data_IF_992205678104
#
_entry.id   IF_992205678104
#
_cell.length_a   1.000
_cell.length_b   1.000
_cell.length_c   1.000
_cell.angle_alpha   90.00
_cell.angle_beta   90.00
_cell.angle_gamma   90.00
#
_symmetry.space_group_name_H-M   'P 1'
#
loop_
_entity.id
_entity.type
_entity.pdbx_description
1 polymer ?
#
# COMPACT_ATOMS: atom_id res chain seq x y z
N UNK A 1 0.90 4.03 -14.78
CA UNK A 1 -0.65 4.16 -14.48
C UNK A 1 -0.28 5.64 -13.67
N UNK A 2 -0.71 6.60 -13.61
CA UNK A 2 -1.01 7.68 -12.45
C UNK A 2 -2.11 8.09 -12.75
N UNK A 3 -3.04 8.03 -12.37
CA UNK A 3 -4.46 8.73 -11.82
C UNK A 3 -3.85 10.22 -11.35
N UNK A 4 -4.46 11.40 -11.56
CA UNK A 4 -4.42 12.34 -10.93
C UNK A 4 -5.16 12.32 -9.51
N UNK A 5 -4.32 12.97 -8.69
CA UNK A 5 -4.37 12.97 -6.91
C UNK A 5 -5.66 13.01 -6.53
N UNK A 6 -6.62 13.70 -7.18
CA UNK A 6 -7.97 14.10 -7.16
C UNK A 6 -8.14 12.72 -6.63
N UNK A 7 -9.06 12.35 -8.12
CA UNK A 7 -9.24 11.08 -8.79
C UNK A 7 -8.77 9.67 -8.01
N UNK A 8 -7.63 9.82 -7.39
CA UNK A 8 -6.86 8.48 -6.16
C UNK A 8 -7.75 9.20 -4.86
N UNK A 9 -7.57 9.92 -4.45
CA UNK A 9 -8.56 10.01 -3.27
C UNK A 9 -9.83 9.70 -3.40
N UNK A 10 -10.64 10.44 -4.58
CA UNK A 10 -12.33 9.72 -4.61
C UNK A 10 -12.33 8.42 -4.77
N UNK A 11 -11.84 7.61 -5.38
CA UNK A 11 -11.41 6.16 -5.12
C UNK A 11 -11.22 5.71 -3.76
N UNK A 12 -10.71 6.38 -3.16
CA UNK A 12 -10.27 5.77 -1.77
C UNK A 12 -11.29 6.10 -0.97
N UNK A 13 -11.54 7.28 -0.89
CA UNK A 13 -13.27 7.49 -0.61
C UNK A 13 -13.95 7.18 -0.45
N UNK A 14 -14.89 6.67 -1.96
CA UNK A 14 -15.93 5.96 -2.01
C UNK A 14 -15.39 4.41 -2.17
N UNK A 15 -14.28 4.01 -1.83
CA UNK A 15 -14.46 2.62 -1.49
C UNK A 15 -14.57 2.44 -0.12
N UNK A 16 -13.97 3.44 0.69
CA UNK A 16 -14.46 3.41 2.84
C UNK A 16 -15.65 3.81 2.68
N UNK A 17 -16.46 4.34 1.88
CA UNK A 17 -18.26 4.68 2.09
C UNK A 17 -18.77 3.19 1.98
N UNK A 18 -18.06 2.17 0.83
CA UNK A 18 -18.62 1.16 0.80
C UNK A 18 -18.21 0.22 2.04
N UNK A 19 -16.52 0.31 2.15
CA UNK A 19 -16.60 -0.78 2.90
C UNK A 19 -16.49 -0.75 4.48
N UNK A 20 -16.92 0.30 5.00
CA UNK A 20 -17.03 0.69 6.59
C UNK A 20 -18.37 0.05 6.99
N UNK A 21 -19.55 0.11 6.01
CA UNK A 21 -21.16 -0.72 6.88
C UNK A 21 -20.67 -1.91 6.84
N UNK A 22 -20.23 -2.50 5.58
CA UNK A 22 -19.66 -4.27 5.40
C UNK A 22 -18.98 -4.33 6.97
N UNK A 23 -17.89 -3.54 7.24
CA UNK A 23 -17.24 -4.19 8.35
C UNK A 23 -18.00 -3.62 9.89
N UNK A 24 -19.13 -2.69 9.94
CA UNK A 24 -20.17 -2.73 11.12
C UNK A 24 -20.76 -3.78 11.01
N UNK A 25 -21.27 -4.69 9.94
CA UNK A 25 -22.41 -5.43 9.90
C UNK A 25 -21.62 -6.70 9.59
N UNK A 26 -20.45 -6.68 10.23
CA UNK A 26 -19.66 -7.76 10.39
C UNK A 26 -19.62 -8.66 9.20
N UNK A 27 -20.05 -8.52 7.67
CA UNK A 27 -20.14 -9.01 6.71
C UNK A 27 -18.54 -9.25 5.98
N UNK A 28 -17.59 -9.00 6.42
CA UNK A 28 -15.49 -9.22 6.43
C UNK A 28 -15.64 -10.34 7.59
N UNK A 29 -14.85 -11.69 7.26
CA UNK A 29 -14.91 -12.88 7.90
C UNK A 29 -13.33 -12.55 8.33
N UNK A 30 -12.85 -12.58 7.23
CA UNK A 30 -10.85 -12.34 7.38
C UNK A 30 -10.09 -11.48 7.19
N UNK A 31 -9.10 -10.97 7.89
CA UNK A 31 -8.27 -9.74 7.42
C UNK A 31 -7.56 -9.93 6.14
N UNK A 32 -7.78 -11.09 5.42
CA UNK A 32 -7.00 -10.82 4.17
C UNK A 32 -8.26 -10.86 3.18
N UNK A 33 -8.95 -11.07 3.54
CA UNK A 33 -10.62 -10.90 2.64
C UNK A 33 -10.39 -8.71 2.80
N UNK A 34 -10.13 -8.41 4.07
CA UNK A 34 -10.08 -6.80 3.57
C UNK A 34 -9.36 -6.26 3.03
N UNK A 35 -7.77 -6.68 2.85
CA UNK A 35 -6.91 -6.06 1.75
C UNK A 35 -7.80 -5.94 0.10
N UNK A 36 -8.04 -7.65 0.40
CA UNK A 36 -8.80 -7.57 -1.07
C UNK A 36 -9.88 -6.77 -1.48
N UNK A 37 -10.79 -6.83 -0.44
CA UNK A 37 -11.81 -5.91 -0.99
C UNK A 37 -11.66 -4.55 -0.86
N UNK A 38 -10.43 -3.70 -0.39
CA UNK A 38 -10.26 -2.24 -0.37
C UNK A 38 -9.60 -2.39 -1.74
N UNK A 39 -8.39 -3.40 -2.32
CA UNK A 39 -7.59 -3.26 -3.80
C UNK A 39 -8.84 -3.34 -4.92
N UNK A 40 -10.16 -4.32 -4.63
CA UNK A 40 -11.11 -3.87 -5.58
C UNK A 40 -11.98 -3.14 -5.84
N UNK A 41 -12.41 -2.68 -4.20
CA UNK A 41 -12.79 -1.74 -4.26
C UNK A 41 -12.52 -0.29 -4.96
N UNK A 42 -11.30 0.07 -4.73
CA UNK A 42 -10.81 1.26 -4.95
C UNK A 42 -10.29 0.96 -6.16
N UNK A 43 -10.20 -0.12 -7.39
CA UNK A 43 -9.91 -0.15 -8.93
C UNK A 43 -11.34 0.04 -9.51
N UNK A 44 -12.64 -0.91 -8.49
CA UNK A 44 -13.49 -0.42 -9.12
C UNK A 44 -14.44 1.07 -9.32
N UNK A 45 -14.08 1.46 -8.19
CA UNK A 45 -14.73 2.91 -8.31
C UNK A 45 -14.10 3.94 -9.15
N UNK A 46 -12.65 3.46 -9.20
CA UNK A 46 -11.51 4.19 -10.37
C UNK A 46 -12.19 4.35 -11.67
N UNK A 47 -12.23 3.29 -11.90
CA UNK A 47 -13.04 2.52 -13.39
C UNK A 47 -14.35 3.41 -13.42
N UNK A 48 -15.26 3.53 -12.20
CA UNK A 48 -16.22 4.03 -12.66
C UNK A 48 -16.20 6.15 -12.84
N UNK A 49 -15.23 6.39 -11.76
CA UNK A 49 -15.15 7.72 -12.22
C UNK A 49 -14.88 7.72 -13.75
N UNK A 50 -13.39 7.15 -14.28
CA UNK A 50 -13.17 7.40 -15.28
C UNK A 50 -14.65 7.72 -16.21
N UNK A 51 -15.20 6.32 -16.28
CA UNK A 51 -16.41 5.75 -17.30
C UNK A 51 -17.78 7.15 -17.55
N UNK A 52 -17.45 7.75 -15.82
CA UNK A 52 -18.13 9.40 -15.57
C UNK A 52 -18.02 9.93 -16.38
N UNK A 53 -16.31 10.34 -16.09
CA UNK A 53 -16.04 11.27 -17.11
C UNK A 53 -16.18 11.41 -18.32
N UNK A 54 -15.79 10.23 -18.81
CA UNK A 54 -15.95 9.98 -20.64
C UNK A 54 -17.25 9.78 -20.67
N UNK A 55 -18.40 9.68 -20.09
CA UNK A 55 -19.78 10.10 -20.82
C UNK A 55 -20.53 11.34 -20.45
N UNK A 56 -19.68 12.13 -19.93
CA UNK A 56 -19.74 13.53 -19.46
C UNK A 56 -19.03 14.70 -20.65
N UNK A 57 -17.90 14.02 -21.01
CA UNK A 57 -16.91 14.99 -22.03
C UNK A 57 -18.25 15.15 -23.33
N UNK A 58 -19.35 16.17 -23.23
CA UNK A 58 -19.27 17.01 -24.70
C UNK A 58 -18.16 17.58 -25.23
N UNK A 59 -17.53 17.74 -25.56
CA UNK A 59 -16.10 18.96 -26.12
C UNK A 59 -14.70 19.03 -24.98
N UNK A 60 -13.69 18.72 -25.58
CA UNK A 60 -12.99 18.40 -24.96
C UNK A 60 -12.36 20.62 -24.24
N UNK A 61 -12.95 20.60 -23.56
CA UNK A 61 -12.69 21.94 -22.97
C UNK A 61 -11.28 21.57 -21.86
N UNK A 62 -10.03 22.13 -22.56
CA UNK A 62 -8.69 21.74 -21.99
C UNK A 62 -8.96 22.74 -20.86
N UNK A 63 -9.82 22.42 -19.84
CA UNK A 63 -9.64 22.79 -18.33
C UNK A 63 -8.64 22.30 -17.78
N UNK A 64 -7.07 22.73 -17.70
CA UNK A 64 -5.93 21.84 -17.00
C UNK A 64 -6.09 22.35 -15.50
N UNK A 65 -6.81 21.50 -14.93
CA UNK A 65 -7.27 21.08 -13.23
C UNK A 65 -5.90 21.88 -12.91
N UNK A 66 -5.74 22.83 -11.86
CA UNK A 66 -4.25 22.88 -10.68
C UNK A 66 -4.28 21.77 -10.37
N UNK A 67 -3.20 20.57 -10.33
CA UNK A 67 -2.65 20.25 -9.29
C UNK A 67 -2.18 20.90 -8.21
N UNK A 68 -2.93 20.91 -7.41
CA UNK A 68 -2.10 22.00 -6.01
C UNK A 68 -1.00 21.17 -6.01
N UNK A 69 -0.01 21.82 -5.97
CA UNK A 69 1.51 21.96 -5.69
C UNK A 69 1.94 20.83 -4.26
N UNK A 70 1.81 19.12 -4.52
CA UNK A 70 1.84 18.89 -3.15
C UNK A 70 3.38 18.35 -2.70
N UNK A 71 3.84 19.56 -2.46
CA UNK A 71 5.49 19.67 -2.72
C UNK A 71 5.59 19.14 -1.07
N UNK A 72 5.05 19.61 0.10
CA UNK A 72 5.29 18.80 1.36
C UNK A 72 5.11 17.16 1.56
N UNK A 73 4.35 16.67 1.30
CA UNK A 73 3.68 15.20 1.14
C UNK A 73 4.58 14.43 0.08
N UNK A 74 5.51 15.20 -0.97
CA UNK A 74 6.42 14.17 -1.88
C UNK A 74 7.86 14.31 -0.90
N UNK A 75 7.87 15.34 0.00
CA UNK A 75 8.71 15.73 0.75
C UNK A 75 9.67 14.81 1.65
N UNK A 76 8.14 14.55 2.41
CA UNK A 76 7.78 13.61 3.62
C UNK A 76 7.83 11.88 3.21
N UNK A 77 7.14 11.78 1.75
CA UNK A 77 7.72 10.54 1.33
C UNK A 77 8.76 9.98 0.95
N UNK A 78 9.48 11.22 0.38
CA UNK A 78 11.27 10.60 0.33
C UNK A 78 11.63 10.77 1.88
N UNK A 79 11.83 11.53 2.27
CA UNK A 79 12.51 11.75 4.15
C UNK A 79 12.11 10.47 4.11
N UNK A 80 10.91 9.29 4.35
CA UNK A 80 10.44 8.38 4.76
C UNK A 80 10.85 6.94 3.98
N UNK A 81 11.17 7.29 2.64
CA UNK A 81 11.83 6.21 1.63
C UNK A 81 13.30 6.42 2.34
N UNK A 82 13.85 7.49 2.41
CA UNK A 82 15.13 7.23 2.66
C UNK A 82 15.79 6.64 3.89
N UNK A 83 14.80 7.58 5.19
CA UNK A 83 14.63 6.53 6.84
C UNK A 83 15.01 5.15 6.48
N UNK A 84 13.61 4.52 5.80
CA UNK A 84 13.42 3.38 5.62
C UNK A 84 14.89 2.77 4.57
N UNK A 85 15.31 2.72 3.97
CA UNK A 85 16.04 2.42 3.17
C UNK A 85 17.56 2.20 3.61
N UNK A 86 17.73 3.53 4.88
CA UNK A 86 19.22 3.28 5.52
C UNK A 86 18.79 2.11 6.81
N UNK A 87 17.56 1.95 7.08
CA UNK A 87 17.16 0.89 8.19
C UNK A 87 17.04 0.05 7.56
N UNK A 88 16.56 -0.59 6.55
CA UNK A 88 16.69 -1.70 5.38
C UNK A 88 18.56 -2.11 5.41
N UNK A 89 19.40 -1.00 5.22
CA UNK A 89 20.95 -1.03 4.92
C UNK A 89 21.28 -1.77 6.39
N UNK A 90 20.35 -1.52 7.43
CA UNK A 90 21.52 -1.85 8.88
C UNK A 90 20.86 -3.89 8.99
N UNK A 91 19.74 -3.93 8.55
CA UNK A 91 19.32 -5.53 8.65
C UNK A 91 20.97 -6.22 8.29
N UNK A 92 20.50 -7.73 8.79
CA UNK A 92 21.66 -9.04 8.61
C UNK A 92 21.00 -8.94 7.25
N UNK A 93 22.14 -9.59 6.12
CA UNK A 93 21.89 -9.94 4.79
C UNK A 93 20.58 -11.47 4.77
N UNK A 94 20.35 -12.03 5.71
CA UNK A 94 19.50 -12.81 5.49
C UNK A 94 17.70 -12.19 5.52
N UNK A 95 17.78 -11.08 6.85
CA UNK A 95 16.66 -10.07 6.79
C UNK A 95 16.13 -9.20 5.72
N UNK A 96 17.36 -8.55 5.23
CA UNK A 96 17.85 -8.05 3.98
C UNK A 96 16.64 -8.73 2.59
N UNK A 97 17.36 -9.63 2.56
CA UNK A 97 16.68 -10.17 1.55
C UNK A 97 15.45 -10.22 1.61
N UNK A 98 15.15 -11.05 3.06
CA UNK A 98 13.53 -11.46 2.70
C UNK A 98 12.57 -9.68 3.34
N UNK A 99 13.17 -9.05 3.40
CA UNK A 99 12.39 -7.63 3.28
C UNK A 99 12.37 -6.88 1.71
N UNK A 100 13.53 -7.36 1.18
CA UNK A 100 13.24 -7.03 -0.54
C UNK A 100 12.44 -8.03 -1.06
N UNK A 101 11.99 -9.02 -0.91
CA UNK A 101 11.71 -9.79 -1.17
C UNK A 101 10.27 -9.57 -1.20
N UNK A 102 9.76 -9.57 0.36
CA UNK A 102 8.45 -8.97 0.67
C UNK A 102 7.71 -7.59 0.33
N UNK A 103 8.97 -6.78 -0.41
CA UNK A 103 8.61 -5.56 -0.98
C UNK A 103 8.22 -6.20 -2.44
N UNK A 104 9.20 -6.92 -3.09
CA UNK A 104 8.64 -7.16 -4.26
C UNK A 104 7.43 -7.72 -4.28
N UNK A 105 7.09 -8.57 -3.34
CA UNK A 105 6.24 -9.08 -3.25
C UNK A 105 5.23 -8.88 -2.53
N UNK A 106 4.13 -8.16 -2.43
CA UNK A 106 3.41 -7.38 -1.21
C UNK A 106 2.15 -8.19 -0.74
N UNK A 107 2.24 -9.34 -1.45
CA UNK A 107 0.74 -9.95 -1.18
C UNK A 107 1.19 -11.49 -0.40
N UNK A 108 2.70 -11.62 -0.65
CA UNK A 108 3.37 -12.91 -0.13
C UNK A 108 2.93 -13.11 1.57
N UNK A 109 2.53 -14.79 1.33
CA UNK A 109 2.32 -15.06 2.44
C UNK A 109 3.35 -15.77 3.37
N UNK A 110 3.62 -16.47 4.55
CA UNK A 110 4.28 -17.00 5.15
C UNK A 110 4.64 -18.50 4.37
N UNK A 111 3.90 -18.72 3.57
CA UNK A 111 3.92 -19.86 2.69
C UNK A 111 4.83 -19.79 1.36
N UNK A 112 4.84 -18.71 0.93
CA UNK A 112 5.40 -18.29 -0.33
C UNK A 112 7.18 -17.83 0.42
N UNK A 113 7.37 -17.37 1.73
CA UNK A 113 8.71 -17.01 2.41
C UNK A 113 8.94 -18.57 3.03
N UNK A 114 8.66 -19.20 2.85
CA UNK A 114 8.71 -20.48 3.48
C UNK A 114 8.91 -21.51 2.25
N UNK A 115 8.39 -21.34 0.99
CA UNK A 115 9.15 -21.74 -0.31
C UNK A 115 10.64 -21.37 -1.17
N UNK A 116 10.68 -19.76 -0.84
CA UNK A 116 11.74 -18.78 -1.55
C UNK A 116 12.76 -19.32 -0.59
N UNK A 117 12.84 -19.22 0.83
CA UNK A 117 13.87 -19.48 1.71
C UNK A 117 14.45 -20.53 2.36
N UNK A 118 13.57 -21.75 1.66
CA UNK A 118 13.40 -23.09 2.25
C UNK A 118 13.71 -23.02 3.73
N UNK A 119 12.24 -22.73 4.30
CA UNK A 119 12.81 -22.48 5.56
C UNK A 119 11.06 -22.79 6.29
N UNK A 120 10.53 -23.76 7.42
CA UNK A 120 9.52 -23.82 7.60
C UNK A 120 8.44 -22.72 7.64
N UNK A 121 7.49 -23.14 7.31
CA UNK A 121 5.84 -21.59 7.58
C UNK A 121 6.00 -20.50 9.06
N UNK A 122 6.30 -21.77 10.21
CA UNK A 122 6.59 -21.30 11.57
C UNK A 122 7.67 -20.06 11.60
N UNK A 123 8.69 -20.37 11.11
CA UNK A 123 10.04 -19.72 10.67
C UNK A 123 10.24 -18.63 9.92
N UNK A 124 8.97 -18.80 8.79
CA UNK A 124 9.37 -17.30 7.79
C UNK A 124 8.44 -16.43 8.26
N UNK A 125 7.32 -17.14 9.46
CA UNK A 125 6.02 -16.14 10.19
C UNK A 125 7.29 -15.64 11.14
N UNK A 126 8.12 -16.23 11.73
CA UNK A 126 8.58 -15.54 12.88
C UNK A 126 10.06 -14.43 12.82
N UNK A 127 10.77 -15.05 11.52
CA UNK A 127 11.40 -14.02 10.76
C UNK A 127 11.02 -12.49 10.29
N UNK A 128 9.87 -12.78 9.39
CA UNK A 128 8.96 -11.89 8.71
C UNK A 128 8.54 -10.49 10.26
N UNK A 129 7.96 -11.39 11.05
CA UNK A 129 7.49 -10.52 12.52
C UNK A 129 8.68 -9.78 13.19
N UNK A 130 10.02 -10.70 13.45
CA UNK A 130 11.52 -9.82 13.77
C UNK A 130 12.01 -8.59 12.74
N UNK A 131 12.09 -8.98 11.89
CA UNK A 131 12.67 -7.95 10.24
C UNK A 131 11.76 -6.77 10.68
N UNK A 132 10.28 -6.80 10.85
CA UNK A 132 9.29 -5.74 10.95
C UNK A 132 9.84 -4.80 12.17
N UNK A 133 10.00 -5.43 13.13
CA UNK A 133 10.19 -5.22 14.43
C UNK A 133 11.75 -4.06 14.66
N UNK A 134 12.38 -4.98 13.87
CA UNK A 134 13.44 -3.76 13.92
C UNK A 134 13.98 -2.92 13.10
N UNK A 135 12.78 -3.25 11.91
CA UNK A 135 12.93 -1.74 11.41
C UNK A 135 12.13 -0.97 11.78
N UNK A 136 10.83 -1.18 12.45
CA UNK A 136 10.02 -0.52 13.26
C UNK A 136 11.14 0.90 14.66
N UNK A 137 11.67 -0.43 15.21
CA UNK A 137 13.17 -0.32 16.33
C UNK A 137 13.35 1.09 15.78
N UNK A 138 14.31 0.68 14.47
CA UNK A 138 15.04 1.81 13.55
C UNK A 138 14.96 2.82 13.21
N UNK A 139 13.40 3.00 12.49
CA UNK A 139 13.19 4.02 12.08
C UNK A 139 12.49 5.21 13.32
N UNK A 140 11.82 4.49 14.59
CA UNK A 140 11.26 5.18 15.78
C UNK A 140 12.65 5.91 16.14
N UNK A 141 13.62 5.50 16.17
CA UNK A 141 14.88 5.87 16.62
C UNK A 141 15.36 7.64 15.99
N UNK A 142 15.32 7.34 14.75
CA UNK A 142 15.21 8.29 13.54
C UNK A 142 14.62 9.14 13.14
N UNK A 143 13.10 9.11 13.73
CA UNK A 143 12.19 9.64 13.96
C UNK A 143 12.19 10.65 15.34
N UNK A 144 13.10 10.32 16.27
CA UNK A 144 12.78 11.07 17.49
C UNK A 144 14.00 12.41 17.27
#
# INVERSE_FOLDING_TARGET
MGAAPDLAEDAVQNMFEYLIPKIRRNEITTPSGLLSYMQTGVRHNYLKIIRKEQLNSGEPESDMIPVEPNQVWDLVDREKRELLAGCIGKLSSHYRLLIEFLLAHPNAESEDVAEEFNISVTNAWVRRHRAIKLLNSCVAKKLK
#
